data_IF_753979202255
#
_entry.id   IF_753979202255
#
_cell.length_a   1.000
_cell.length_b   1.000
_cell.length_c   1.000
_cell.angle_alpha   90.00
_cell.angle_beta   90.00
_cell.angle_gamma   90.00
#
_symmetry.space_group_name_H-M   'P 1'
#
loop_
_entity.id
_entity.type
_entity.pdbx_description
1 polymer ?
#
# COMPACT_ATOMS: atom_id res chain seq x y z
N UNK A 1 -12.75 11.06 12.91
CA UNK A 1 -11.77 11.93 12.89
C UNK A 1 -10.75 11.90 14.21
N UNK A 2 -10.94 11.32 14.69
CA UNK A 2 -10.01 10.72 15.83
C UNK A 2 -9.18 9.42 15.75
N UNK A 3 -9.99 9.21 15.12
CA UNK A 3 -9.17 7.72 14.40
C UNK A 3 -8.25 7.64 13.31
N UNK A 4 -8.48 8.98 12.11
CA UNK A 4 -7.71 9.39 11.50
C UNK A 4 -6.16 10.07 11.90
N UNK A 5 -6.33 10.67 13.04
CA UNK A 5 -5.17 11.47 13.79
C UNK A 5 -4.49 10.22 14.64
N UNK A 6 -5.03 9.39 15.26
CA UNK A 6 -4.49 8.40 15.74
C UNK A 6 -3.72 7.32 14.78
N UNK A 7 -4.34 7.13 13.82
CA UNK A 7 -3.52 6.80 13.04
C UNK A 7 -2.59 7.57 12.09
N UNK A 8 -2.69 8.40 11.88
CA UNK A 8 -1.58 9.45 11.27
C UNK A 8 -0.47 9.45 12.33
N UNK A 9 -0.64 9.94 13.80
CA UNK A 9 0.21 9.72 14.88
C UNK A 9 1.11 8.62 14.60
N UNK A 10 0.53 7.00 14.32
CA UNK A 10 1.05 5.92 14.64
C UNK A 10 2.27 5.98 13.55
N UNK A 11 1.67 6.34 12.22
CA UNK A 11 2.48 6.67 10.89
C UNK A 11 3.40 7.37 11.06
N UNK A 12 3.38 8.67 11.87
CA UNK A 12 4.59 9.17 11.95
C UNK A 12 5.90 8.71 12.38
N UNK A 13 4.82 8.02 13.60
CA UNK A 13 6.09 6.96 14.51
C UNK A 13 6.62 6.12 14.10
N UNK A 14 6.19 5.29 13.50
CA UNK A 14 6.42 4.07 12.55
C UNK A 14 7.64 4.51 11.40
N UNK A 15 7.49 5.80 11.03
CA UNK A 15 8.26 6.17 10.27
C UNK A 15 9.59 7.04 10.72
N UNK A 16 9.75 7.50 11.93
CA UNK A 16 9.98 8.19 12.43
C UNK A 16 10.46 9.63 11.93
N UNK A 17 9.34 10.33 12.15
CA UNK A 17 9.26 11.30 11.15
C UNK A 17 8.17 12.27 12.29
N UNK A 18 8.90 13.78 12.02
CA UNK A 18 8.17 14.73 12.59
C UNK A 18 7.02 15.34 11.57
N UNK A 19 6.04 16.18 11.81
CA UNK A 19 5.09 16.94 11.41
C UNK A 19 5.44 17.60 10.31
N UNK A 20 6.92 18.14 10.97
CA UNK A 20 7.87 18.90 9.56
C UNK A 20 8.28 18.31 8.64
N UNK A 21 9.32 17.23 8.71
CA UNK A 21 9.73 16.32 8.04
C UNK A 21 8.52 15.84 6.91
N UNK A 22 7.58 14.87 7.45
CA UNK A 22 6.38 14.48 7.54
C UNK A 22 5.69 15.28 5.85
N UNK A 23 5.33 16.35 6.21
CA UNK A 23 5.04 17.57 5.41
C UNK A 23 5.88 18.14 4.09
N UNK A 24 6.90 17.57 4.14
CA UNK A 24 7.78 17.77 3.23
C UNK A 24 7.86 16.57 1.97
N UNK A 25 7.98 15.60 2.92
CA UNK A 25 7.79 14.29 2.21
C UNK A 25 6.41 14.37 1.28
N UNK A 26 5.50 14.51 1.67
CA UNK A 26 3.86 14.15 0.90
C UNK A 26 3.83 15.92 0.39
N UNK A 27 5.03 16.97 0.23
CA UNK A 27 4.24 17.62 -0.66
C UNK A 27 3.43 18.67 -0.24
N UNK A 28 3.03 19.09 0.98
CA UNK A 28 2.27 19.92 2.04
C UNK A 28 2.68 20.57 2.59
N UNK A 29 1.78 21.90 2.96
CA UNK A 29 2.22 22.57 3.84
C UNK A 29 2.09 22.35 5.45
N UNK A 30 3.10 22.78 6.41
CA UNK A 30 3.39 22.33 7.56
C UNK A 30 2.61 22.51 8.43
N UNK A 31 2.09 23.98 8.46
CA UNK A 31 0.63 23.94 9.24
C UNK A 31 -0.98 23.22 8.71
N UNK A 32 -0.79 22.67 7.56
CA UNK A 32 -2.05 21.43 7.44
C UNK A 32 -1.36 20.13 7.85
N UNK A 33 -0.46 19.80 7.86
CA UNK A 33 -0.18 18.80 9.36
C UNK A 33 -0.75 18.79 10.39
N UNK A 34 -0.59 19.89 10.82
CA UNK A 34 -0.42 20.35 12.19
C UNK A 34 -1.98 21.02 12.50
N UNK A 35 -3.01 21.37 11.56
CA UNK A 35 -4.12 21.56 12.06
C UNK A 35 -4.91 20.09 12.09
N UNK A 36 -4.50 19.25 11.18
CA UNK A 36 -4.86 17.91 11.21
C UNK A 36 -4.85 17.45 12.65
N UNK A 37 -3.47 16.63 13.02
CA UNK A 37 -3.25 16.16 14.20
C UNK A 37 -3.47 17.16 15.38
N UNK A 38 -4.29 18.62 15.27
CA UNK A 38 -4.68 19.32 16.40
C UNK A 38 -6.30 19.28 16.55
N UNK A 39 -6.60 18.22 15.31
CA UNK A 39 -8.44 18.06 15.17
C UNK A 39 -9.18 19.14 14.70
N UNK A 40 -8.11 20.45 14.41
CA UNK A 40 -9.14 21.36 13.86
C UNK A 40 -9.53 21.49 12.44
N UNK A 41 -8.66 20.69 12.01
CA UNK A 41 -9.19 20.49 10.22
C UNK A 41 -9.02 18.82 9.61
N UNK A 42 -10.52 18.42 8.96
CA UNK A 42 -10.25 17.42 8.25
C UNK A 42 -9.38 17.46 7.07
N UNK A 43 -8.58 16.48 6.90
CA UNK A 43 -7.68 15.96 5.67
C UNK A 43 -8.28 16.43 4.52
N UNK A 44 -7.78 16.87 3.63
CA UNK A 44 -8.33 16.91 2.12
C UNK A 44 -8.54 15.65 1.30
N UNK A 45 -9.55 15.27 0.15
CA UNK A 45 -8.49 14.41 -0.84
C UNK A 45 -7.34 15.08 -1.31
N UNK A 46 -6.75 15.74 -1.69
CA UNK A 46 -5.41 16.13 -1.94
C UNK A 46 -4.24 15.81 -0.93
N UNK A 47 -4.97 15.92 0.01
CA UNK A 47 -3.98 15.61 1.31
C UNK A 47 -3.55 14.01 1.20
N UNK A 48 -4.77 13.36 0.85
CA UNK A 48 -5.07 11.77 1.12
C UNK A 48 -4.33 11.37 0.21
N UNK A 49 -4.36 12.19 -1.24
CA UNK A 49 -4.34 11.54 -2.43
C UNK A 49 -2.52 11.76 -2.34
N UNK A 50 -1.71 13.05 -1.87
CA UNK A 50 -0.30 13.00 -1.67
C UNK A 50 0.28 11.97 -0.62
N UNK A 51 -0.15 11.61 0.58
CA UNK A 51 0.20 10.40 1.55
C UNK A 51 0.11 9.50 0.57
N UNK A 52 -0.84 8.82 -0.22
CA UNK A 52 -0.99 7.50 -1.21
C UNK A 52 0.39 7.61 -2.22
N UNK A 53 0.57 9.02 -2.16
CA UNK A 53 1.55 8.97 -4.12
C UNK A 53 2.68 9.39 -3.53
N UNK A 54 3.07 9.60 -1.96
CA UNK A 54 4.77 9.29 -1.67
C UNK A 54 5.02 8.40 -1.65
N UNK A 55 6.73 8.09 -1.20
CA UNK A 55 7.22 7.08 -0.54
C UNK A 55 7.41 6.18 0.47
N UNK A 56 6.01 6.99 1.27
CA UNK A 56 5.61 6.36 2.92
C UNK A 56 4.86 5.07 2.16
N UNK A 57 5.10 3.61 2.71
CA UNK A 57 4.80 2.51 2.66
C UNK A 57 3.37 2.61 3.90
N UNK A 58 2.27 2.77 3.36
CA UNK A 58 0.71 2.95 3.96
C UNK A 58 -0.34 2.42 3.00
N UNK A 59 -0.69 1.69 3.70
CA UNK A 59 -2.12 1.38 2.93
C UNK A 59 -3.14 2.10 3.23
N UNK A 60 -4.29 2.31 2.51
CA UNK A 60 -5.34 3.85 1.61
C UNK A 60 -6.55 3.34 3.19
N UNK A 61 -6.79 1.92 2.95
CA UNK A 61 -7.62 1.29 3.51
C UNK A 61 -7.59 0.98 5.13
N UNK A 62 -6.62 0.69 5.48
CA UNK A 62 -6.22 1.02 6.79
C UNK A 62 -6.36 2.25 7.25
N UNK A 63 -5.74 3.22 6.87
CA UNK A 63 -5.59 4.77 7.31
C UNK A 63 -7.32 5.68 7.22
N UNK A 64 -8.10 4.87 5.82
CA UNK A 64 -9.07 5.62 5.78
C UNK A 64 -9.93 4.51 6.94
N UNK A 65 -10.10 3.57 7.08
CA UNK A 65 -11.03 3.03 7.85
C UNK A 65 -11.82 3.25 9.03
N UNK A 66 -12.75 3.14 9.33
CA UNK A 66 -12.79 3.50 10.72
C UNK A 66 -12.75 2.89 11.99
N UNK A 67 -12.12 1.84 11.93
CA UNK A 67 -11.86 0.82 13.24
C UNK A 67 -10.15 1.63 13.58
N UNK A 68 -10.57 1.37 15.04
CA UNK A 68 -9.09 2.20 15.84
C UNK A 68 -8.28 0.54 16.07
N UNK A 69 -8.59 -0.58 15.93
CA UNK A 69 -8.20 -2.03 16.31
C UNK A 69 -7.15 -2.55 15.58
N UNK A 70 -6.82 -2.37 14.07
CA UNK A 70 -5.69 -3.00 13.22
C UNK A 70 -4.74 -2.62 13.77
N UNK A 71 -4.52 -3.21 14.96
CA UNK A 71 -2.71 -3.05 14.96
C UNK A 71 -1.92 -3.06 13.84
N UNK A 72 -0.98 -2.55 13.68
CA UNK A 72 -0.58 -3.08 12.90
C UNK A 72 0.77 -4.23 12.35
N UNK A 73 0.45 -4.78 13.67
CA UNK A 73 0.93 -5.70 13.95
C UNK A 73 0.46 -7.46 13.49
N UNK A 74 -1.19 -7.09 13.33
CA UNK A 74 -2.03 -8.36 12.95
C UNK A 74 -2.21 -8.28 11.32
N UNK A 75 -1.31 -7.39 10.76
CA UNK A 75 -1.35 -7.39 8.80
C UNK A 75 -0.13 -8.58 8.72
N UNK A 76 -0.06 -9.12 9.35
CA UNK A 76 0.31 -10.17 8.35
C UNK A 76 -0.08 -10.41 6.91
N UNK A 77 0.54 -10.14 5.78
CA UNK A 77 0.36 -10.02 4.47
C UNK A 77 -0.62 -8.98 3.52
N UNK A 78 0.09 -7.69 2.75
CA UNK A 78 -0.15 -7.67 1.06
C UNK A 78 1.12 -7.73 1.33
N UNK A 79 2.30 -8.15 0.82
CA UNK A 79 3.67 -8.09 -0.17
C UNK A 79 3.05 -7.12 -1.72
N UNK A 80 4.00 -6.92 -2.24
CA UNK A 80 4.55 -5.29 -2.38
C UNK A 80 4.21 -4.74 -3.26
N UNK A 81 4.32 -3.56 -3.34
CA UNK A 81 4.34 -2.38 -4.74
C UNK A 81 5.60 -2.86 -5.52
N UNK A 82 5.52 -3.77 -6.39
CA UNK A 82 6.14 -4.46 -7.39
C UNK A 82 6.76 -3.95 -9.13
N UNK A 83 7.87 -3.54 -8.35
CA UNK A 83 8.19 -3.44 -10.11
C UNK A 83 9.92 -3.49 -9.23
N UNK A 84 9.81 -5.17 -8.99
CA UNK A 84 11.03 -5.83 -9.31
C UNK A 84 10.45 -7.13 -9.39
N UNK A 85 11.23 -7.77 -10.82
CA UNK A 85 11.22 -8.80 -10.96
C UNK A 85 11.02 -10.27 -10.53
N UNK A 86 9.83 -10.52 -9.63
CA UNK A 86 9.43 -11.82 -9.15
C UNK A 86 9.65 -12.78 -10.84
N UNK A 87 10.59 -13.97 -10.15
CA UNK A 87 10.20 -15.05 -10.22
C UNK A 87 9.35 -15.90 -9.95
N UNK A 88 8.64 -16.30 -10.97
CA UNK A 88 6.88 -16.51 -10.57
C UNK A 88 7.99 -18.22 -10.21
N UNK A 89 8.02 -18.81 -8.83
CA UNK A 89 7.43 -19.96 -8.85
C UNK A 89 6.22 -20.69 -8.65
N UNK A 90 5.11 -20.53 -10.06
CA UNK A 90 4.41 -20.96 -10.26
C UNK A 90 4.34 -22.62 -9.67
N UNK A 91 4.04 -22.91 -8.60
CA UNK A 91 3.76 -24.29 -8.17
C UNK A 91 3.11 -24.63 -9.00
N UNK A 92 3.21 -25.57 -10.38
CA UNK A 92 2.50 -26.55 -10.83
C UNK A 92 2.14 -27.24 -10.25
N UNK A 93 0.88 -26.97 -10.19
CA UNK A 93 -0.13 -28.09 -9.64
C UNK A 93 0.58 -29.81 -10.19
N UNK A 94 1.01 -30.48 -9.03
CA UNK A 94 1.54 -31.86 -9.57
C UNK A 94 -0.09 -32.48 -9.80
N UNK A 95 -0.52 -32.44 -10.64
CA UNK A 95 -1.73 -33.07 -11.76
C UNK A 95 -0.87 -33.87 -12.61
N UNK A 96 -0.78 -35.40 -12.37
CA UNK A 96 -0.41 -35.97 -13.63
C UNK A 96 -1.09 -36.11 -14.21
N UNK A 97 -2.79 -35.76 -14.33
CA UNK A 97 -3.51 -35.35 -15.29
C UNK A 97 -3.82 -34.38 -16.24
N UNK A 98 -2.46 -33.46 -16.29
CA UNK A 98 -2.51 -32.58 -17.26
C UNK A 98 -1.86 -33.46 -18.64
N UNK A 99 -3.11 -32.88 -20.12
CA UNK A 99 -2.84 -33.29 -21.46
C UNK A 99 -1.58 -32.17 -22.10
N UNK A 100 -1.82 -30.78 -21.47
CA UNK A 100 -1.57 -30.22 -22.35
C UNK A 100 -1.63 -28.44 -21.91
N UNK A 101 -0.48 -27.60 -22.07
CA UNK A 101 -0.82 -26.86 -21.55
C UNK A 101 -0.42 -25.31 -22.94
N UNK A 102 -1.11 -24.09 -22.73
CA UNK A 102 -0.78 -23.00 -23.78
C UNK A 102 -0.71 -21.83 -23.06
N UNK A 103 0.89 -21.31 -23.86
CA UNK A 103 1.17 -20.16 -23.42
C UNK A 103 0.90 -19.16 -24.48
N UNK A 104 0.08 -17.78 -24.47
CA UNK A 104 -0.14 -17.07 -24.74
C UNK A 104 0.81 -15.76 -24.43
N UNK A 105 1.56 -15.25 -25.97
CA UNK A 105 2.73 -13.82 -25.66
C UNK A 105 1.59 -12.62 -26.18
N UNK A 106 1.95 -11.48 -25.74
CA UNK A 106 1.87 -10.03 -26.26
C UNK A 106 1.81 -10.05 -27.88
N UNK A 107 2.32 -10.66 -28.60
CA UNK A 107 2.27 -10.52 -29.80
C UNK A 107 1.56 -11.30 -30.33
N UNK A 108 0.32 -11.97 -29.66
CA UNK A 108 -0.16 -12.36 -30.54
C UNK A 108 -0.25 -14.46 -30.86
N UNK A 109 0.78 -14.54 -30.59
CA UNK A 109 1.50 -16.03 -30.68
C UNK A 109 1.60 -16.81 -29.47
N UNK A 110 1.16 -18.37 -29.97
CA UNK A 110 1.33 -18.74 -29.12
C UNK A 110 2.28 -20.10 -28.73
N UNK A 111 2.53 -20.98 -27.76
CA UNK A 111 3.36 -22.18 -27.64
C UNK A 111 2.41 -22.77 -27.02
N UNK A 112 2.22 -24.36 -27.53
CA UNK A 112 1.50 -25.33 -26.83
C UNK A 112 2.66 -26.43 -26.71
N UNK A 113 2.34 -27.13 -24.95
CA UNK A 113 3.38 -28.41 -24.64
C UNK A 113 1.82 -29.25 -24.27
N UNK A 114 2.88 -30.54 -24.31
CA UNK A 114 2.09 -31.79 -24.00
C UNK A 114 2.87 -32.68 -23.57
N UNK A 115 2.11 -33.33 -22.61
CA UNK A 115 2.64 -34.76 -21.60
C UNK A 115 3.40 -35.22 -22.64
#
# INVERSE_FOLDING_TARGET
MENFIKKLKILLNKEDLNASRFSEIIGVQRSSVSHILSGRNKPSLDFILKIHKSTIDVDLEWLLSDDAEQDLNSTTLSKPKENTKKNLKIDFIKNDNIDRIVIFFSDGSFRTYNN
#
